data_IF_639451329496
#
_entry.id   IF_639451329496
#
_cell.length_a   1.000
_cell.length_b   1.000
_cell.length_c   1.000
_cell.angle_alpha   90.00
_cell.angle_beta   90.00
_cell.angle_gamma   90.00
#
_symmetry.space_group_name_H-M   'P 1'
#
loop_
_entity.id
_entity.type
_entity.pdbx_description
1 polymer ?
#
# COMPACT_ATOMS: atom_id res chain seq x y z
N UNK A 1 -3.17 18.48 6.98
CA UNK A 1 -3.01 16.70 6.54
C UNK A 1 -2.32 16.00 5.96
N UNK A 2 -1.65 15.24 6.14
CA UNK A 2 -0.46 14.49 5.69
C UNK A 2 -0.85 13.76 4.71
N UNK A 3 -0.77 12.98 3.32
CA UNK A 3 -0.73 12.19 2.80
C UNK A 3 0.76 11.83 1.85
N UNK A 4 0.95 9.98 1.92
CA UNK A 4 1.70 9.43 2.35
C UNK A 4 1.86 8.44 0.66
N UNK A 5 2.98 8.75 -0.44
CA UNK A 5 2.06 7.95 -1.71
C UNK A 5 3.24 6.76 -1.40
N UNK A 6 2.76 5.66 -1.22
CA UNK A 6 3.72 4.15 -1.13
C UNK A 6 4.15 3.53 -2.14
N UNK A 7 5.52 3.28 -2.74
CA UNK A 7 5.59 2.56 -3.61
C UNK A 7 6.50 1.31 -3.44
N UNK A 8 5.99 0.23 -3.94
CA UNK A 8 6.30 -1.39 -4.39
C UNK A 8 6.24 -2.12 -5.79
N UNK A 9 7.12 -2.85 -5.87
CA UNK A 9 7.47 -3.73 -6.84
C UNK A 9 5.90 -4.24 -7.42
N UNK A 10 5.23 -3.79 -8.13
CA UNK A 10 3.82 -4.38 -8.90
C UNK A 10 4.19 -5.15 -9.81
N UNK A 11 2.96 -6.76 -9.57
CA UNK A 11 3.34 -7.09 -11.00
C UNK A 11 1.98 -7.70 -11.58
N UNK A 12 1.27 -7.99 -10.62
CA UNK A 12 -0.36 -7.91 -10.84
C UNK A 12 -1.45 -7.23 -10.58
N UNK A 13 -0.85 -6.07 -10.06
CA UNK A 13 -1.86 -5.27 -9.78
C UNK A 13 -3.51 -5.28 -9.19
N UNK A 14 -3.67 -6.68 -9.72
CA UNK A 14 -4.82 -6.92 -8.85
C UNK A 14 -5.03 -7.90 -7.51
N UNK A 15 -3.92 -7.64 -6.66
CA UNK A 15 -4.30 -8.33 -5.29
C UNK A 15 -4.03 -9.75 -5.58
N UNK A 16 -3.35 -10.20 -6.50
CA UNK A 16 -3.52 -11.79 -6.93
C UNK A 16 -2.14 -12.08 -5.98
N UNK A 17 -1.11 -11.89 -6.45
CA UNK A 17 0.18 -11.98 -6.48
C UNK A 17 1.16 -11.60 -4.82
N UNK A 18 0.09 -10.63 -4.51
CA UNK A 18 1.47 -10.05 -2.95
C UNK A 18 2.15 -9.45 -2.93
N UNK A 19 2.77 -9.30 -4.21
CA UNK A 19 4.16 -8.36 -4.24
C UNK A 19 3.80 -6.60 -3.68
N UNK A 20 2.33 -6.01 -4.02
CA UNK A 20 2.27 -5.26 -3.67
C UNK A 20 1.61 -4.96 -2.27
N UNK A 21 2.14 -5.79 -1.03
CA UNK A 21 0.81 -5.84 0.36
C UNK A 21 2.05 -5.68 1.00
N UNK A 22 1.71 -4.62 1.96
CA UNK A 22 2.01 -4.19 2.72
C UNK A 22 1.32 -4.57 4.06
N UNK A 23 1.77 -4.85 5.17
CA UNK A 23 1.38 -5.38 6.24
C UNK A 23 0.36 -6.58 5.80
N UNK A 24 -1.02 -6.11 6.01
CA UNK A 24 -2.17 -6.42 5.67
C UNK A 24 -2.92 -5.85 4.37
N UNK A 25 -2.45 -5.24 4.09
CA UNK A 25 -3.05 -4.33 3.23
C UNK A 25 -2.46 -4.04 1.79
N UNK A 26 -3.54 -4.38 0.45
CA UNK A 26 -2.72 -4.38 -0.50
C UNK A 26 -2.76 -2.92 -1.10
N UNK A 27 -1.41 -2.21 -1.57
CA UNK A 27 -1.77 -1.07 -2.58
C UNK A 27 -1.77 -1.32 -3.60
N UNK A 28 -1.85 -1.86 -4.55
CA UNK A 28 -2.74 -1.97 -5.69
C UNK A 28 -4.21 -2.25 -5.68
N UNK A 29 -4.90 -2.32 -4.69
CA UNK A 29 -5.73 -2.65 -4.14
C UNK A 29 -6.98 -0.95 -3.78
N UNK A 30 -6.13 -0.72 -2.62
CA UNK A 30 -6.27 0.12 -1.84
C UNK A 30 -5.98 1.56 -2.31
N UNK A 31 -5.32 1.56 -3.54
CA UNK A 31 -4.45 2.62 -3.66
C UNK A 31 -3.32 2.84 -3.11
N UNK A 32 -1.96 3.58 -4.13
CA UNK A 32 -0.66 3.69 -3.16
C UNK A 32 -0.67 5.26 -2.52
N UNK A 33 -1.89 6.01 -2.02
CA UNK A 33 -1.51 6.89 -1.84
C UNK A 33 -3.03 6.83 -0.16
N UNK A 34 -1.99 7.15 0.99
CA UNK A 34 -2.99 6.64 2.07
C UNK A 34 -2.70 7.66 3.35
N UNK A 35 -3.65 8.03 4.26
CA UNK A 35 -3.75 8.99 5.17
C UNK A 35 -2.41 8.76 5.76
N UNK A 36 -1.79 9.79 6.74
CA UNK A 36 -0.52 9.45 7.46
C UNK A 36 -0.61 8.69 9.00
N UNK A 37 -1.71 8.90 9.16
CA UNK A 37 -2.22 8.27 10.38
C UNK A 37 -2.43 6.87 10.22
N UNK A 38 -3.39 6.09 9.01
CA UNK A 38 -3.25 5.01 8.48
C UNK A 38 -1.39 4.47 7.76
N UNK A 39 -0.95 5.47 6.86
CA UNK A 39 0.75 5.13 6.79
C UNK A 39 1.79 4.80 8.07
N UNK A 40 1.22 5.10 8.97
CA UNK A 40 2.24 4.99 10.29
C UNK A 40 2.58 3.20 10.64
N UNK A 41 1.54 2.91 10.52
CA UNK A 41 0.43 1.36 10.82
C UNK A 41 0.89 0.45 10.02
N UNK A 42 1.12 1.05 8.71
CA UNK A 42 1.59 0.36 7.39
C UNK A 42 3.50 0.17 7.16
N UNK A 43 3.74 0.56 8.24
CA UNK A 43 5.39 0.21 8.11
C UNK A 43 6.05 -1.60 8.64
N UNK A 44 6.79 -1.96 7.28
CA UNK A 44 7.05 -3.53 7.49
C UNK A 44 8.47 -3.34 8.38
#
# INVERSE_FOLDING_TARGET
KIWLSFERKMSCGVGKCGHCKINETYVCLEGPVFNYTKAKNLLD
#
